data_IF_989237064000
#
_entry.id   IF_989237064000
#
_cell.length_a   1.000
_cell.length_b   1.000
_cell.length_c   1.000
_cell.angle_alpha   90.00
_cell.angle_beta   90.00
_cell.angle_gamma   90.00
#
_symmetry.space_group_name_H-M   'P 1'
#
loop_
_entity.id
_entity.type
_entity.pdbx_description
1 polymer ?
#
# COMPACT_ATOMS: atom_id res chain seq x y z
N UNK A 1 12.32 33.42 69.36
CA UNK A 1 12.58 32.02 70.58
C UNK A 1 10.95 31.69 70.65
N UNK A 2 10.85 30.36 70.18
CA UNK A 2 10.13 29.56 70.48
C UNK A 2 8.48 30.16 70.67
N UNK A 3 7.74 29.44 69.61
CA UNK A 3 6.91 28.13 69.87
C UNK A 3 5.60 28.56 70.69
N UNK A 4 4.53 28.42 69.92
CA UNK A 4 3.08 27.79 70.80
C UNK A 4 2.41 27.28 69.41
N UNK A 5 2.18 25.88 70.02
CA UNK A 5 1.21 24.98 69.30
C UNK A 5 -0.48 24.75 68.74
N UNK A 6 -0.82 25.25 68.05
CA UNK A 6 -2.07 24.23 67.43
C UNK A 6 -3.20 24.52 68.16
N UNK A 7 -4.10 24.88 67.98
CA UNK A 7 -5.44 25.09 68.46
C UNK A 7 -6.79 24.85 67.87
N UNK A 8 -7.67 23.65 67.79
CA UNK A 8 -8.30 23.71 66.84
C UNK A 8 -9.72 23.97 66.24
N UNK A 9 -10.38 24.27 65.49
CA UNK A 9 -12.23 24.27 64.62
C UNK A 9 -12.48 24.01 63.93
N UNK A 10 -13.31 22.72 63.77
CA UNK A 10 -13.66 21.98 63.16
C UNK A 10 -14.70 23.32 61.72
N UNK A 11 -14.67 23.17 60.88
CA UNK A 11 -15.78 23.62 59.59
C UNK A 11 -15.72 22.38 58.39
N UNK A 12 -16.71 21.93 58.20
CA UNK A 12 -16.74 21.57 56.78
C UNK A 12 -18.19 22.80 56.37
N UNK A 13 -18.05 22.93 55.11
CA UNK A 13 -18.49 21.83 53.89
C UNK A 13 -17.76 22.54 52.93
N UNK A 14 -17.40 21.55 51.94
CA UNK A 14 -17.36 22.24 49.90
C UNK A 14 -16.26 21.38 49.51
N UNK A 15 -17.00 20.62 48.07
CA UNK A 15 -15.99 20.95 46.62
C UNK A 15 -14.27 19.48 47.11
N UNK A 16 -15.02 18.41 46.38
CA UNK A 16 -14.93 18.31 44.87
C UNK A 16 -14.84 16.95 44.39
N UNK A 17 -15.81 16.21 44.44
CA UNK A 17 -15.55 15.03 43.36
C UNK A 17 -15.68 15.40 42.08
N UNK A 18 -14.33 14.84 41.97
CA UNK A 18 -13.24 14.84 40.63
C UNK A 18 -13.34 13.53 40.23
N UNK A 19 -14.90 13.45 39.23
CA UNK A 19 -14.88 12.38 38.05
C UNK A 19 -14.17 12.42 37.42
N UNK A 20 -12.53 11.82 37.42
CA UNK A 20 -12.20 11.39 36.12
C UNK A 20 -12.72 10.44 35.29
N UNK A 21 -13.21 11.26 34.49
CA UNK A 21 -13.74 10.83 33.27
C UNK A 21 -12.53 10.44 32.20
N UNK A 22 -12.44 8.76 32.75
CA UNK A 22 -11.13 7.76 31.78
C UNK A 22 -12.58 7.90 30.08
N UNK A 23 -11.51 8.63 29.56
CA UNK A 23 -12.18 8.74 28.03
C UNK A 23 -11.65 7.59 27.23
N UNK A 24 -12.78 6.75 27.02
CA UNK A 24 -12.08 5.65 26.44
C UNK A 24 -11.01 5.70 24.99
N UNK A 25 -10.02 5.32 25.14
CA UNK A 25 -8.96 6.10 23.77
C UNK A 25 -9.25 4.58 22.93
N UNK A 26 -10.53 5.02 22.12
CA UNK A 26 -10.76 3.95 20.94
C UNK A 26 -9.48 4.12 19.75
N UNK A 27 -8.00 3.58 20.16
CA UNK A 27 -7.32 2.72 19.16
C UNK A 27 -7.38 2.84 17.76
N UNK A 28 -7.67 3.76 16.91
CA UNK A 28 -7.99 3.38 15.52
C UNK A 28 -7.18 2.67 15.03
N UNK A 29 -7.07 1.53 14.54
CA UNK A 29 -6.51 0.79 13.69
C UNK A 29 -6.00 1.22 12.85
N UNK A 30 -3.88 2.05 13.16
CA UNK A 30 -3.07 2.73 11.82
C UNK A 30 -3.43 2.22 10.68
N UNK A 31 -3.92 2.16 10.00
CA UNK A 31 -4.05 1.45 8.18
C UNK A 31 -2.08 1.64 7.83
N UNK A 32 -1.23 0.84 8.39
CA UNK A 32 0.15 0.68 8.01
C UNK A 32 -0.06 0.73 6.49
N UNK A 33 1.05 1.93 5.94
CA UNK A 33 1.29 1.89 4.31
C UNK A 33 2.07 0.40 3.89
N UNK A 34 2.96 -0.12 4.96
CA UNK A 34 4.00 -1.19 4.70
C UNK A 34 3.06 -2.28 4.51
N UNK A 35 1.43 -2.68 4.94
CA UNK A 35 0.66 -4.01 4.17
C UNK A 35 0.23 -3.79 3.16
N UNK A 36 -0.03 -3.02 2.43
CA UNK A 36 -0.26 -2.69 1.05
C UNK A 36 0.50 -2.85 0.06
N UNK A 37 1.58 -2.23 0.30
CA UNK A 37 3.03 -2.62 -0.18
C UNK A 37 3.64 -3.63 -0.44
N UNK A 38 3.27 -4.75 0.65
CA UNK A 38 3.83 -5.80 0.94
C UNK A 38 2.83 -7.25 0.56
N UNK A 39 1.51 -6.78 0.41
CA UNK A 39 0.69 -7.45 -0.73
C UNK A 39 0.55 -6.72 -2.01
N UNK A 40 1.11 -5.97 -2.62
CA UNK A 40 1.21 -5.69 -4.16
C UNK A 40 2.40 -6.27 -4.49
N UNK A 41 3.72 -6.25 -3.46
CA UNK A 41 5.11 -7.40 -3.61
C UNK A 41 4.34 -8.29 -4.08
N UNK A 42 3.73 -9.20 -3.16
CA UNK A 42 3.39 -10.71 -3.06
C UNK A 42 1.96 -11.15 -4.60
N UNK A 43 1.13 -10.00 -4.91
CA UNK A 43 0.83 -10.08 -6.01
C UNK A 43 1.73 -10.12 -7.40
N UNK A 44 2.80 -9.14 -7.27
CA UNK A 44 3.71 -9.05 -8.26
C UNK A 44 4.10 -10.23 -8.73
N UNK A 45 4.60 -10.37 -7.53
CA UNK A 45 5.47 -12.18 -7.54
C UNK A 45 4.45 -13.40 -8.02
N UNK A 46 3.32 -13.42 -8.02
CA UNK A 46 2.41 -14.27 -8.65
C UNK A 46 2.31 -14.17 -10.18
N UNK A 47 2.00 -12.57 -10.23
CA UNK A 47 1.40 -12.67 -11.65
C UNK A 47 1.84 -11.61 -12.87
N UNK A 48 3.24 -11.21 -11.89
CA UNK A 48 3.89 -10.30 -13.14
C UNK A 48 5.29 -10.83 -13.44
N UNK A 49 5.84 -11.43 -12.28
CA UNK A 49 7.51 -11.70 -12.40
C UNK A 49 8.14 -12.70 -13.88
N UNK A 50 6.91 -13.23 -14.77
CA UNK A 50 6.75 -14.55 -15.59
C UNK A 50 7.51 -13.64 -16.59
N UNK A 51 6.80 -12.13 -16.80
CA UNK A 51 7.21 -11.63 -18.00
C UNK A 51 8.20 -9.90 -17.56
N UNK A 52 8.13 -9.80 -15.94
CA UNK A 52 8.79 -8.39 -15.63
C UNK A 52 9.47 -8.76 -14.42
N UNK A 53 10.17 -9.86 -14.92
CA UNK A 53 11.27 -9.91 -13.27
C UNK A 53 12.17 -8.78 -13.32
N UNK A 54 12.31 -8.74 -11.73
CA UNK A 54 13.23 -7.17 -11.61
C UNK A 54 12.92 -5.49 -12.14
N UNK A 55 11.83 -6.01 -12.69
CA UNK A 55 11.19 -4.39 -13.63
C UNK A 55 11.75 -4.61 -14.83
N UNK A 56 12.12 -5.71 -15.51
CA UNK A 56 12.25 -5.85 -16.97
C UNK A 56 11.19 -6.28 -17.51
N UNK A 57 11.58 -6.79 -18.86
CA UNK A 57 10.33 -7.01 -19.99
C UNK A 57 10.91 -8.20 -21.10
N UNK A 58 10.78 -9.86 -20.35
CA UNK A 58 11.37 -10.49 -21.44
C UNK A 58 10.69 -10.79 -23.25
N UNK A 59 9.32 -9.90 -23.07
CA UNK A 59 9.11 -10.35 -24.20
C UNK A 59 8.89 -9.12 -24.89
N UNK A 60 9.25 -7.52 -24.62
CA UNK A 60 9.15 -6.71 -25.60
C UNK A 60 10.23 -5.73 -25.23
N UNK A 61 11.54 -5.34 -25.64
CA UNK A 61 12.74 -4.84 -25.40
C UNK A 61 12.53 -2.95 -25.43
N UNK A 62 12.42 -2.55 -24.49
CA UNK A 62 11.78 -0.78 -24.60
C UNK A 62 10.21 -0.90 -23.96
N UNK A 63 9.82 -1.66 -23.27
CA UNK A 63 8.59 -1.65 -22.05
C UNK A 63 8.84 -2.24 -21.06
N UNK A 64 9.97 -2.19 -20.62
CA UNK A 64 10.04 -2.40 -18.88
C UNK A 64 9.81 -1.56 -18.15
N UNK A 65 9.39 -1.69 -17.02
CA UNK A 65 8.80 -1.06 -15.69
C UNK A 65 9.52 -0.46 -14.81
N UNK A 66 10.52 0.18 -15.67
CA UNK A 66 11.19 1.26 -15.19
C UNK A 66 11.21 2.60 -16.17
N UNK A 67 11.56 3.68 -15.16
CA UNK A 67 10.62 4.83 -15.31
C UNK A 67 11.10 5.58 -16.64
N UNK A 68 12.07 5.41 -17.20
CA UNK A 68 12.55 6.00 -18.49
C UNK A 68 12.06 4.98 -19.74
N UNK A 69 11.29 3.90 -18.96
CA UNK A 69 10.29 3.36 -20.92
C UNK A 69 8.82 3.61 -19.95
N UNK A 70 8.55 3.93 -19.08
CA UNK A 70 7.01 3.77 -18.49
C UNK A 70 6.99 5.16 -18.95
N UNK A 71 7.71 6.47 -19.31
CA UNK A 71 7.80 7.41 -19.42
C UNK A 71 8.24 7.77 -21.26
N UNK A 72 8.62 7.15 -21.53
CA UNK A 72 9.08 7.05 -23.19
C UNK A 72 7.55 6.23 -23.49
N UNK A 73 6.67 5.69 -22.82
CA UNK A 73 5.58 4.65 -23.34
C UNK A 73 4.58 5.93 -23.22
N UNK A 74 4.43 6.72 -22.34
CA UNK A 74 3.22 7.77 -21.94
C UNK A 74 2.45 7.09 -20.78
N UNK A 75 2.95 6.00 -20.09
CA UNK A 75 2.68 5.33 -18.35
C UNK A 75 3.67 6.56 -17.54
N UNK A 76 2.80 7.50 -17.24
CA UNK A 76 3.53 8.28 -16.42
C UNK A 76 2.84 7.92 -14.68
N UNK A 77 1.68 7.83 -14.84
CA UNK A 77 0.48 7.95 -13.54
C UNK A 77 0.83 6.53 -13.11
N UNK A 78 0.19 6.58 -12.01
CA UNK A 78 -0.52 4.86 -11.43
C UNK A 78 -1.68 4.32 -12.04
N UNK A 79 -2.90 5.73 -12.19
CA UNK A 79 -3.87 5.07 -13.14
C UNK A 79 -3.34 5.11 -14.34
N UNK A 80 -2.68 5.03 -14.95
CA UNK A 80 -1.37 4.80 -16.14
C UNK A 80 -1.41 2.91 -16.33
N UNK A 81 -0.70 2.96 -15.48
CA UNK A 81 -0.21 1.47 -14.44
C UNK A 81 -1.59 0.72 -14.43
N UNK A 82 -2.22 1.21 -13.50
CA UNK A 82 -3.57 0.83 -13.16
C UNK A 82 -4.45 0.00 -14.89
N UNK A 83 -4.20 1.14 -15.43
CA UNK A 83 -5.05 0.33 -17.07
C UNK A 83 -4.74 -0.32 -17.75
N UNK A 84 -3.15 -0.57 -17.96
CA UNK A 84 -2.84 -1.36 -18.67
C UNK A 84 -2.92 -2.65 -18.22
N UNK A 85 -2.86 -2.39 -16.85
CA UNK A 85 -2.65 -3.98 -15.84
C UNK A 85 -4.69 -4.42 -15.78
N UNK A 86 -5.08 -3.86 -16.52
CA UNK A 86 -6.38 -4.05 -15.76
C UNK A 86 -6.64 -4.63 -17.95
N UNK A 87 -6.33 -3.56 -18.53
CA UNK A 87 -7.07 -4.01 -20.05
C UNK A 87 -6.59 -4.90 -21.23
N UNK A 88 -4.67 -4.84 -20.24
CA UNK A 88 -3.73 -5.06 -21.09
C UNK A 88 -3.31 -4.18 -22.39
N UNK A 89 -2.29 -4.67 -23.36
CA UNK A 89 -1.38 -3.51 -23.94
C UNK A 89 -0.96 -4.78 -25.17
N UNK A 90 -1.23 -4.36 -26.28
CA UNK A 90 -0.11 -5.76 -27.53
C UNK A 90 -0.01 -7.16 -27.19
N UNK A 91 0.84 -7.75 -26.33
CA UNK A 91 0.79 -9.16 -26.21
C UNK A 91 1.10 -8.91 -24.60
N UNK A 92 1.07 -7.97 -23.60
CA UNK A 92 0.36 -8.17 -22.36
C UNK A 92 -1.04 -8.37 -22.33
N UNK A 93 -1.40 -9.59 -21.58
CA UNK A 93 -2.68 -9.43 -21.54
C UNK A 93 -3.17 -8.74 -20.02
N UNK A 94 -4.46 -8.29 -20.47
CA UNK A 94 -5.25 -7.80 -19.26
C UNK A 94 -5.89 -8.99 -18.14
N UNK A 95 -5.84 -8.22 -16.90
CA UNK A 95 -6.22 -8.98 -15.53
C UNK A 95 -7.04 -8.54 -15.06
N UNK A 96 -8.05 -7.49 -15.07
CA UNK A 96 -9.18 -6.73 -14.99
C UNK A 96 -10.42 -7.96 -15.07
N UNK A 97 -11.44 -7.96 -14.41
CA UNK A 97 -12.20 -8.71 -14.31
C UNK A 97 -13.41 -8.55 -15.41
N UNK A 98 -13.36 -7.65 -15.94
CA UNK A 98 -14.69 -6.54 -16.91
C UNK A 98 -13.53 -6.84 -18.21
N UNK A 99 -11.87 -7.03 -18.18
CA UNK A 99 -10.99 -7.39 -19.40
C UNK A 99 -11.63 -7.93 -20.78
N UNK A 100 -12.29 -7.28 -22.14
CA UNK A 100 -12.68 -8.30 -23.17
C UNK A 100 -12.06 -7.00 -24.51
N UNK A 101 -11.92 -8.57 -25.53
CA UNK A 101 -12.37 -9.27 -25.85
C UNK A 101 -11.53 -10.42 -24.65
N UNK A 102 -12.54 -11.81 -24.73
CA UNK A 102 -11.12 -12.91 -24.24
C UNK A 102 -9.54 -12.81 -24.09
N UNK A 103 -9.67 -13.15 -25.78
CA UNK A 103 -8.20 -13.14 -26.17
C UNK A 103 -7.24 -12.33 -25.84
N UNK A 104 -7.66 -10.97 -25.70
CA UNK A 104 -6.52 -9.80 -24.74
C UNK A 104 -6.24 -9.96 -23.85
N UNK A 105 -7.11 -10.92 -23.17
CA UNK A 105 -7.17 -11.08 -21.37
C UNK A 105 -6.36 -12.43 -21.04
N UNK A 106 -5.79 -12.30 -19.75
CA UNK A 106 -5.68 -13.55 -19.03
C UNK A 106 -6.24 -14.53 -18.87
N UNK A 107 -5.25 -15.46 -19.47
CA UNK A 107 -6.32 -17.06 -19.30
C UNK A 107 -6.52 -17.79 -18.01
N UNK A 108 -5.78 -17.33 -17.03
CA UNK A 108 -5.73 -17.58 -15.17
C UNK A 108 -6.90 -17.05 -14.91
N UNK A 109 -6.87 -16.96 -13.71
CA UNK A 109 -7.97 -15.93 -12.57
C UNK A 109 -7.53 -14.40 -12.69
N UNK A 110 -8.71 -13.91 -12.80
CA UNK A 110 -8.29 -12.19 -12.99
C UNK A 110 -8.50 -11.52 -11.19
N UNK A 111 -8.27 -10.54 -11.37
CA UNK A 111 -7.64 -9.57 -10.24
C UNK A 111 -8.97 -9.05 -9.95
N UNK A 112 -9.17 -8.53 -8.67
CA UNK A 112 -10.08 -7.50 -8.42
C UNK A 112 -9.56 -5.90 -8.46
N UNK A 113 -10.39 -5.21 -8.53
CA UNK A 113 -9.99 -3.60 -9.12
C UNK A 113 -8.91 -3.14 -7.99
N UNK A 114 -8.97 -4.07 -6.46
CA UNK A 114 -8.05 -3.58 -5.59
C UNK A 114 -7.05 -4.07 -5.31
N UNK A 115 -6.49 -4.93 -6.05
CA UNK A 115 -5.63 -6.02 -6.24
C UNK A 115 -4.96 -5.53 -7.19
N UNK A 116 -5.76 -4.94 -8.18
CA UNK A 116 -5.12 -3.73 -9.65
C UNK A 116 -4.55 -2.44 -8.89
N UNK A 117 -4.99 -2.04 -8.32
CA UNK A 117 -4.42 -0.74 -7.78
C UNK A 117 -3.49 -0.81 -6.76
N UNK A 118 -3.37 -2.11 -5.74
CA UNK A 118 -2.04 -2.35 -5.02
C UNK A 118 -0.72 -2.88 -6.02
N UNK A 119 -1.12 -3.40 -7.62
CA UNK A 119 -0.12 -3.39 -8.34
C UNK A 119 0.37 -2.54 -8.69
N UNK A 120 -0.31 -1.27 -8.86
CA UNK A 120 0.05 -0.28 -9.70
C UNK A 120 0.50 0.78 -8.79
N UNK A 121 -0.01 0.95 -7.72
CA UNK A 121 1.48 1.59 -6.52
C UNK A 121 2.42 1.09 -6.17
N UNK A 122 2.10 -0.71 -6.19
CA UNK A 122 3.60 -1.16 -6.09
C UNK A 122 4.50 -1.25 -7.14
N UNK A 123 4.44 -0.97 -8.53
CA UNK A 123 5.09 -0.85 -9.49
C UNK A 123 5.21 0.85 -9.66
N UNK A 124 4.83 1.58 -9.61
CA UNK A 124 4.95 3.10 -9.60
C UNK A 124 6.13 3.10 -8.39
N UNK A 125 5.95 2.33 -6.94
CA UNK A 125 7.01 2.76 -6.33
C UNK A 125 8.05 2.24 -6.41
N UNK A 126 8.12 1.09 -7.00
CA UNK A 126 9.66 0.41 -7.50
C UNK A 126 10.28 1.00 -8.54
N UNK A 127 9.31 1.51 -9.92
CA UNK A 127 10.28 2.42 -10.68
C UNK A 127 10.62 3.51 -10.06
N UNK A 128 10.19 3.96 -9.06
CA UNK A 128 10.67 5.42 -8.71
C UNK A 128 11.62 5.30 -7.47
N UNK A 129 11.25 4.11 -7.15
CA UNK A 129 13.37 3.42 -6.29
C UNK A 129 14.25 2.81 -6.97
N UNK A 130 13.88 2.82 -8.61
CA UNK A 130 14.82 2.30 -9.66
C UNK A 130 15.21 1.03 -9.05
N UNK A 131 13.50 0.14 -8.95
CA UNK A 131 13.90 -1.28 -8.76
C UNK A 131 14.85 -2.01 -7.95
N UNK A 132 14.84 -1.50 -6.66
CA UNK A 132 16.01 -2.26 -5.88
C UNK A 132 15.84 -3.84 -5.70
N UNK A 133 16.88 -4.80 -5.41
CA UNK A 133 16.99 -6.17 -5.42
C UNK A 133 16.25 -5.93 -4.00
N UNK A 134 15.17 -6.44 -4.23
CA UNK A 134 14.52 -7.49 -3.02
C UNK A 134 15.01 -8.59 -2.60
N UNK A 135 15.75 -8.29 -1.53
CA UNK A 135 16.59 -9.74 -0.82
C UNK A 135 15.31 -10.27 -0.45
N UNK A 136 15.13 -12.16 -1.49
CA UNK A 136 14.42 -12.82 -1.35
C UNK A 136 14.24 -12.75 0.50
N UNK A 137 13.25 -12.76 1.11
CA UNK A 137 12.93 -13.34 2.25
C UNK A 137 12.50 -14.93 2.06
N UNK A 138 13.71 -15.46 1.37
CA UNK A 138 13.77 -17.02 1.73
C UNK A 138 14.22 -16.90 3.06
N UNK A 139 13.46 -17.82 3.68
CA UNK A 139 13.47 -19.01 4.75
C UNK A 139 12.04 -19.70 5.13
#
# INVERSE_FOLDING_TARGET
>A
MMNLKVGASMASPLLAAILTLSTPNFVSPQVSIAQPMARGAALFQKACIGCHDMGGNIIQPGATLFTKDLERNGIVTEEDIYNITYYGKGRMPGFGEKCMPRGQCTFGPRLEEEEIRMLAEFVKSQADNGWPKVESYAD
#
